data_IF_138933091613
#
_entry.id   IF_138933091613
#
_cell.length_a   1.000
_cell.length_b   1.000
_cell.length_c   1.000
_cell.angle_alpha   90.00
_cell.angle_beta   90.00
_cell.angle_gamma   90.00
#
_symmetry.space_group_name_H-M   'P 1'
#
loop_
_entity.id
_entity.type
_entity.pdbx_description
1 polymer ?
#
# COMPACT_ATOMS: atom_id res chain seq x y z
N UNK A 1 -26.52 34.44 20.81
CA UNK A 1 -27.65 33.07 21.47
C UNK A 1 -27.08 31.71 20.32
N UNK A 2 -26.77 30.85 21.40
CA UNK A 2 -26.81 29.60 20.74
C UNK A 2 -25.33 28.79 20.07
N UNK A 3 -24.23 29.25 20.74
CA UNK A 3 -23.10 28.19 20.07
C UNK A 3 -23.19 26.77 20.17
N UNK A 4 -23.28 25.92 19.51
CA UNK A 4 -23.06 24.48 19.48
C UNK A 4 -21.92 24.30 19.46
N UNK A 5 -21.48 23.78 20.48
CA UNK A 5 -19.97 23.28 20.45
C UNK A 5 -19.71 22.21 19.57
N UNK A 6 -19.08 21.79 18.61
CA UNK A 6 -18.65 21.27 17.41
C UNK A 6 -17.14 20.44 18.39
N UNK A 7 -17.70 19.31 20.06
CA UNK A 7 -16.79 19.02 20.19
C UNK A 7 -16.10 17.51 19.93
N UNK A 8 -17.16 17.09 18.96
CA UNK A 8 -17.00 15.36 19.24
C UNK A 8 -15.61 15.19 17.90
N UNK A 9 -15.38 16.25 16.70
CA UNK A 9 -14.92 15.73 15.86
C UNK A 9 -12.73 15.61 15.66
N UNK A 10 -12.40 15.99 17.27
CA UNK A 10 -10.81 16.36 17.41
C UNK A 10 -10.07 15.11 17.70
N UNK A 11 -11.14 14.42 18.36
CA UNK A 11 -10.88 13.51 19.79
C UNK A 11 -10.19 12.03 18.60
N UNK A 12 -11.07 11.95 17.33
CA UNK A 12 -11.36 10.99 16.65
C UNK A 12 -9.81 10.68 15.68
N UNK A 13 -9.15 11.69 15.53
CA UNK A 13 -8.46 11.73 14.59
C UNK A 13 -6.81 11.91 15.53
N UNK A 14 -6.93 11.85 16.33
CA UNK A 14 -5.80 11.37 16.86
C UNK A 14 -5.31 9.77 17.41
N UNK A 15 -6.46 9.26 17.43
CA UNK A 15 -6.05 7.96 17.72
C UNK A 15 -5.57 6.63 15.95
N UNK A 16 -4.70 5.74 16.63
CA UNK A 16 -3.74 5.00 14.97
C UNK A 16 -5.46 4.42 14.49
N UNK A 17 -5.18 4.00 13.01
CA UNK A 17 -6.26 3.46 12.14
C UNK A 17 -6.65 2.64 12.64
N UNK A 18 -6.21 1.51 13.36
CA UNK A 18 -6.36 0.22 13.86
C UNK A 18 -7.67 0.33 15.35
N UNK A 19 -7.61 1.58 15.85
CA UNK A 19 -8.50 1.99 17.00
C UNK A 19 -9.84 2.52 16.33
N UNK A 20 -9.78 3.40 15.50
CA UNK A 20 -10.46 4.35 14.53
C UNK A 20 -11.46 3.01 13.95
N UNK A 21 -10.85 2.10 13.07
CA UNK A 21 -11.52 0.86 12.25
C UNK A 21 -12.39 -0.30 13.60
N UNK A 22 -11.78 -0.68 14.59
CA UNK A 22 -12.22 -1.37 15.60
C UNK A 22 -13.48 -0.84 16.35
N UNK A 23 -13.50 0.63 16.23
CA UNK A 23 -14.73 1.34 17.35
C UNK A 23 -15.42 1.74 15.97
N UNK A 24 -15.29 1.81 15.09
CA UNK A 24 -16.29 1.92 14.07
C UNK A 24 -16.70 0.99 13.65
N UNK A 25 -16.61 -0.43 12.99
CA UNK A 25 -17.15 -1.43 12.86
C UNK A 25 -17.63 -2.30 14.27
N UNK A 26 -17.71 -1.71 15.66
CA UNK A 26 -18.19 -2.28 17.22
C UNK A 26 -19.46 -1.12 16.82
N UNK A 27 -19.60 0.12 16.82
CA UNK A 27 -20.49 0.83 16.61
C UNK A 27 -21.49 0.23 15.57
N UNK A 28 -21.35 0.26 14.57
CA UNK A 28 -22.18 -0.02 13.23
C UNK A 28 -23.11 -1.84 14.18
N UNK A 29 -21.80 -2.53 14.65
CA UNK A 29 -22.99 -3.81 15.24
C UNK A 29 -23.40 -3.80 16.09
N UNK A 30 -23.18 -2.69 17.26
CA UNK A 30 -24.00 -1.82 18.69
C UNK A 30 -25.43 -1.11 18.20
N UNK A 31 -25.34 -0.63 16.70
CA UNK A 31 -26.31 0.16 16.35
C UNK A 31 -27.36 -0.67 15.81
N UNK A 32 -26.79 -2.20 14.76
CA UNK A 32 -27.91 -3.11 14.56
C UNK A 32 -28.55 -3.80 15.55
N UNK A 33 -27.55 -4.21 16.52
CA UNK A 33 -27.94 -5.10 17.85
C UNK A 33 -29.12 -4.19 18.26
N UNK A 34 -28.71 -3.01 18.83
CA UNK A 34 -29.76 -2.22 19.39
C UNK A 34 -31.03 -1.81 18.84
N UNK A 35 -30.73 -1.87 16.94
CA UNK A 35 -31.99 -1.86 16.36
C UNK A 35 -32.99 -3.42 16.22
N UNK A 36 -32.03 -4.56 16.69
CA UNK A 36 -32.74 -5.57 16.23
C UNK A 36 -33.46 -5.81 17.79
N UNK A 37 -33.03 -5.95 19.23
CA UNK A 37 -33.69 -5.71 20.37
C UNK A 37 -34.80 -4.50 20.49
N UNK A 38 -34.93 -3.44 19.78
CA UNK A 38 -35.83 -2.67 20.14
C UNK A 38 -36.98 -3.28 19.50
N UNK A 39 -36.93 -3.18 18.32
CA UNK A 39 -37.97 -4.07 17.32
C UNK A 39 -38.56 -5.09 18.07
N UNK A 40 -37.90 -6.25 18.35
CA UNK A 40 -37.80 -6.96 18.77
C UNK A 40 -39.26 -7.20 19.98
N UNK A 41 -38.41 -6.44 20.86
CA UNK A 41 -39.25 -5.81 22.17
C UNK A 41 -40.38 -4.63 21.98
N UNK A 42 -40.76 -4.50 20.82
CA UNK A 42 -41.91 -3.84 20.40
C UNK A 42 -42.80 -4.72 19.81
N UNK A 43 -42.74 -5.43 19.08
CA UNK A 43 -43.14 -6.72 18.27
C UNK A 43 -43.87 -7.71 19.64
N UNK A 44 -43.13 -8.30 20.74
CA UNK A 44 -43.21 -8.90 21.82
C UNK A 44 -44.58 -7.83 22.54
N UNK A 45 -44.16 -6.77 23.15
CA UNK A 45 -45.09 -6.41 23.80
C UNK A 45 -46.35 -6.27 22.85
N UNK A 46 -46.57 -5.92 21.80
CA UNK A 46 -47.71 -5.41 20.91
C UNK A 46 -48.40 -6.85 20.66
N UNK A 47 -47.74 -7.81 20.67
CA UNK A 47 -47.99 -9.17 20.61
C UNK A 47 -48.74 -9.83 21.55
N UNK A 48 -47.99 -9.79 23.23
CA UNK A 48 -48.72 -10.02 24.28
C UNK A 48 -49.97 -9.20 24.64
N UNK A 49 -49.74 -8.08 24.61
CA UNK A 49 -51.21 -7.19 24.72
C UNK A 49 -52.18 -6.97 23.81
N UNK A 50 -52.48 -7.60 22.54
CA UNK A 50 -53.04 -8.15 21.58
C UNK A 50 -54.06 -9.54 21.92
N UNK A 51 -53.08 -10.48 22.32
CA UNK A 51 -53.44 -11.58 23.27
C UNK A 51 -54.16 -11.33 24.37
N UNK A 52 -54.35 -10.84 25.71
CA UNK A 52 -54.51 -10.55 26.41
C UNK A 52 -56.24 -9.72 26.41
N UNK A 53 -56.01 -8.84 25.17
CA UNK A 53 -57.04 -7.88 24.57
C UNK A 53 -58.11 -8.98 24.01
N UNK A 54 -57.60 -9.94 23.13
CA UNK A 54 -58.25 -11.13 22.74
C UNK A 54 -59.03 -11.99 23.78
N UNK A 55 -58.04 -12.29 24.33
CA UNK A 55 -58.71 -13.37 25.97
C UNK A 55 -59.83 -12.62 26.43
N UNK A 56 -59.54 -11.31 27.13
CA UNK A 56 -60.81 -10.29 27.53
C UNK A 56 -62.25 -10.10 27.10
N UNK A 57 -62.15 -10.20 25.45
CA UNK A 57 -63.42 -10.02 24.38
C UNK A 57 -63.72 -11.57 24.46
N UNK A 58 -62.91 -12.57 24.36
CA UNK A 58 -63.61 -13.81 24.47
C UNK A 58 -64.61 -14.37 25.75
N UNK A 59 -63.33 -14.01 27.01
CA UNK A 59 -64.29 -13.95 27.88
C UNK A 59 -65.09 -13.24 28.53
N UNK A 60 -65.45 -12.27 27.74
CA UNK A 60 -66.69 -11.32 27.76
C UNK A 60 -68.05 -11.52 27.07
N UNK A 61 -67.70 -12.12 25.91
CA UNK A 61 -68.65 -13.13 24.87
C UNK A 61 -69.28 -14.23 25.19
N UNK A 62 -68.00 -15.12 26.04
CA UNK A 62 -69.09 -16.63 27.03
C UNK A 62 -69.59 -15.98 28.11
N UNK A 63 -69.35 -14.89 28.59
CA UNK A 63 -70.15 -14.59 30.27
C UNK A 63 -71.08 -13.81 29.91
N UNK A 64 -71.62 -13.09 28.87
CA UNK A 64 -72.62 -12.29 28.53
C UNK A 64 -73.07 -13.42 27.44
N UNK A 65 -72.79 -14.12 27.30
CA UNK A 65 -74.01 -15.43 26.66
C UNK A 65 -74.42 -16.96 27.71
N UNK A 66 -73.53 -16.42 28.51
CA UNK A 66 -74.01 -17.28 30.00
C UNK A 66 -74.94 -16.60 31.09
N UNK A 67 -75.33 -15.20 30.99
CA UNK A 67 -76.04 -14.03 31.91
C UNK A 67 -77.64 -14.02 31.15
N UNK A 68 -77.08 -14.05 29.64
CA UNK A 68 -78.38 -14.26 28.83
C UNK A 68 -79.79 -15.46 29.50
N UNK A 69 -78.97 -16.77 29.88
CA UNK A 69 -79.63 -17.43 30.17
C UNK A 69 -80.20 -18.35 31.76
N UNK A 70 -79.68 -16.83 32.55
CA UNK A 70 -79.10 -16.83 33.92
C UNK A 70 -80.08 -15.57 34.27
N UNK A 71 -81.20 -15.60 34.75
CA UNK A 71 -81.97 -14.13 35.27
C UNK A 71 -81.17 -13.49 35.90
N UNK A 72 -81.06 -12.06 36.61
CA UNK A 72 -80.05 -11.37 37.16
C UNK A 72 -80.16 -11.60 38.61
N UNK A 73 -78.79 -12.23 38.46
CA UNK A 73 -78.39 -12.68 40.12
C UNK A 73 -77.25 -11.48 40.27
N UNK A 74 -77.76 -10.19 40.46
CA UNK A 74 -76.88 -8.82 41.06
C UNK A 74 -75.85 -9.35 41.63
N UNK A 75 -74.16 -9.44 40.97
CA UNK A 75 -73.49 -9.49 41.51
C UNK A 75 -72.71 -10.06 42.10
N UNK A 76 -71.99 -11.96 41.69
CA UNK A 76 -71.34 -12.07 42.52
C UNK A 76 -69.52 -11.37 42.34
N UNK A 77 -69.96 -10.22 43.58
CA UNK A 77 -68.90 -9.35 43.32
C UNK A 77 -67.47 -9.53 44.17
N UNK A 78 -67.40 -11.16 43.73
CA UNK A 78 -66.50 -11.91 44.40
C UNK A 78 -65.24 -11.74 43.25
N UNK A 79 -64.79 -10.57 43.22
CA UNK A 79 -63.62 -10.02 42.57
C UNK A 79 -62.55 -10.10 44.01
N UNK A 80 -62.15 -11.38 44.30
CA UNK A 80 -60.89 -11.82 45.04
C UNK A 80 -60.00 -12.04 44.17
N UNK A 81 -59.15 -11.04 44.13
CA UNK A 81 -58.29 -11.20 42.33
C UNK A 81 -56.96 -11.97 42.41
N UNK A 82 -57.82 -13.41 42.94
CA UNK A 82 -56.90 -14.49 42.66
C UNK A 82 -57.37 -15.69 41.21
N UNK A 83 -56.97 -15.35 40.07
CA UNK A 83 -56.76 -16.05 39.10
C UNK A 83 -58.12 -15.93 38.16
N UNK A 84 -58.99 -15.60 38.96
CA UNK A 84 -60.15 -15.72 37.67
C UNK A 84 -60.95 -14.35 37.13
N UNK A 85 -61.06 -14.02 35.90
CA UNK A 85 -61.41 -12.51 35.42
C UNK A 85 -62.55 -12.06 36.21
N UNK A 86 -62.55 -11.01 36.84
CA UNK A 86 -63.57 -10.13 37.87
C UNK A 86 -64.44 -9.72 36.57
N UNK A 87 -65.82 -9.81 37.18
CA UNK A 87 -67.07 -9.38 36.18
C UNK A 87 -67.75 -8.82 37.14
N UNK A 88 -68.23 -7.31 36.37
CA UNK A 88 -69.17 -6.67 36.76
C UNK A 88 -70.55 -5.83 35.96
N UNK A 89 -71.88 -6.21 36.00
CA UNK A 89 -72.63 -5.72 35.11
C UNK A 89 -72.62 -4.45 35.68
N UNK A 90 -72.78 -3.36 34.92
CA UNK A 90 -73.32 -1.76 35.24
C UNK A 90 -74.47 -1.56 34.13
N UNK A 91 -75.66 -1.08 35.22
CA UNK A 91 -76.75 -0.43 34.14
C UNK A 91 -76.09 1.07 33.57
N UNK A 92 -77.00 1.55 32.97
CA UNK A 92 -76.98 3.05 31.97
C UNK A 92 -77.52 3.58 32.91
N UNK A 93 -78.56 3.94 34.09
CA UNK A 93 -79.06 5.12 35.03
C UNK A 93 -78.31 4.74 36.29
N UNK A 94 -77.87 5.90 36.81
CA UNK A 94 -77.22 5.33 38.31
C UNK A 94 -78.33 4.78 39.24
N UNK A 95 -79.53 5.02 39.10
CA UNK A 95 -80.69 5.16 39.70
C UNK A 95 -81.38 3.21 40.12
N UNK A 96 -80.36 2.42 39.15
CA UNK A 96 -80.44 1.24 39.26
C UNK A 96 -79.73 0.03 39.63
N UNK A 97 -78.37 0.80 40.29
CA UNK A 97 -77.47 0.48 40.86
C UNK A 97 -77.89 0.00 42.31
N UNK A 98 -77.72 -1.34 42.68
CA UNK A 98 -78.29 -2.09 44.01
C UNK A 98 -77.56 -1.29 44.82
N UNK A 99 -78.37 -0.96 45.90
CA UNK A 99 -78.08 -0.23 47.16
C UNK A 99 -77.29 -1.08 48.16
N UNK A 100 -76.30 -0.47 48.42
CA UNK A 100 -75.52 -0.52 49.89
C UNK A 100 -74.65 -1.14 48.83
N UNK A 101 -74.06 -1.93 48.15
CA UNK A 101 -72.93 -2.44 47.13
C UNK A 101 -71.83 -1.24 46.70
N UNK A 102 -70.83 -0.90 47.42
CA UNK A 102 -69.75 -0.13 46.23
C UNK A 102 -69.01 -1.40 44.97
N UNK A 103 -69.07 -0.68 44.06
CA UNK A 103 -68.49 -1.13 42.68
C UNK A 103 -67.42 -1.86 43.05
N UNK A 104 -66.72 -2.92 42.62
CA UNK A 104 -65.56 -3.85 42.99
C UNK A 104 -64.69 -3.24 41.71
N UNK A 105 -65.32 -2.68 40.54
CA UNK A 105 -64.55 -2.08 39.68
C UNK A 105 -64.74 -0.70 39.46
N UNK A 106 -63.94 0.22 39.38
CA UNK A 106 -64.55 1.97 38.88
C UNK A 106 -65.63 1.82 37.75
N UNK A 107 -66.58 2.75 38.04
CA UNK A 107 -67.45 2.66 36.75
C UNK A 107 -67.40 4.33 36.53
N UNK A 108 -67.15 4.02 35.25
CA UNK A 108 -66.84 5.75 34.82
C UNK A 108 -68.00 5.79 33.35
N UNK A 109 -67.75 7.45 33.91
CA UNK A 109 -69.15 8.01 32.64
C UNK A 109 -69.40 7.36 31.66
N UNK A 110 -68.28 6.83 31.20
CA UNK A 110 -67.58 5.79 29.71
C UNK A 110 -68.39 4.75 29.32
N UNK A 111 -68.30 4.13 30.67
CA UNK A 111 -68.83 2.81 30.68
C UNK A 111 -70.59 2.63 30.72
N UNK A 112 -71.19 3.65 31.38
CA UNK A 112 -72.84 3.75 31.46
C UNK A 112 -73.31 4.43 29.76
N UNK A 113 -72.21 4.96 29.14
CA UNK A 113 -72.24 5.28 27.73
C UNK A 113 -72.52 4.11 26.69
N UNK A 114 -71.34 2.99 27.13
CA UNK A 114 -71.68 1.75 26.53
C UNK A 114 -73.18 1.19 26.73
N UNK A 115 -72.92 1.03 28.06
CA UNK A 115 -74.12 0.68 28.65
C UNK A 115 -75.74 1.21 28.13
N UNK A 116 -75.44 2.74 27.55
CA UNK A 116 -76.77 3.51 26.71
C UNK A 116 -76.76 3.06 25.32
N UNK A 117 -75.90 2.13 25.05
CA UNK A 117 -75.19 2.08 23.39
C UNK A 117 -75.14 2.96 23.04
N UNK A 118 -75.02 4.33 23.53
CA UNK A 118 -74.16 5.54 23.05
C UNK A 118 -72.34 5.73 22.87
N UNK A 119 -72.18 4.59 23.32
CA UNK A 119 -70.75 4.34 23.16
C UNK A 119 -69.83 2.73 22.67
N UNK A 120 -68.94 2.79 21.41
CA UNK A 120 -68.56 1.29 20.81
C UNK A 120 -67.84 0.65 22.01
N UNK A 121 -67.62 -0.74 22.29
CA UNK A 121 -66.96 -1.22 23.39
C UNK A 121 -65.28 -0.71 23.23
N UNK A 122 -64.97 -0.89 24.69
CA UNK A 122 -63.47 -0.31 24.88
C UNK A 122 -63.02 -0.80 25.64
N UNK A 123 -61.19 -0.75 25.50
CA UNK A 123 -60.38 -1.61 26.45
C UNK A 123 -59.61 -0.34 27.36
N UNK A 124 -59.06 -0.45 29.00
CA UNK A 124 -58.75 0.49 29.71
C UNK A 124 -58.15 -0.01 30.53
N UNK A 125 -57.11 0.31 30.80
CA UNK A 125 -55.80 0.08 31.76
C UNK A 125 -56.11 1.05 33.22
N UNK A 126 -56.54 0.04 34.48
CA UNK A 126 -56.67 0.61 35.35
C UNK A 126 -55.75 -0.48 36.61
N UNK A 127 -55.64 0.36 38.00
CA UNK A 127 -54.98 -0.35 38.78
C UNK A 127 -55.81 -0.49 40.23
N UNK A 128 -56.37 -1.67 40.21
CA UNK A 128 -57.38 -2.02 41.46
C UNK A 128 -56.70 -2.22 42.60
N UNK A 129 -56.35 -1.80 43.75
CA UNK A 129 -55.79 -2.73 44.60
C UNK A 129 -54.59 -2.84 44.76
N UNK A 130 -53.87 -1.95 44.06
CA UNK A 130 -52.53 -2.03 43.98
C UNK A 130 -52.12 -3.04 42.59
N UNK A 131 -52.70 -3.34 42.30
CA UNK A 131 -52.75 -4.35 40.77
C UNK A 131 -52.56 -3.84 39.09
N UNK A 132 -52.49 -3.71 38.04
CA UNK A 132 -52.51 -3.01 36.84
C UNK A 132 -53.41 -4.20 36.51
N UNK A 133 -54.52 -4.05 36.20
CA UNK A 133 -55.73 -4.68 35.52
C UNK A 133 -56.37 -3.77 33.96
N UNK A 134 -56.22 -4.76 33.41
CA UNK A 134 -57.22 -4.81 31.92
C UNK A 134 -57.97 -4.76 31.79
N UNK A 135 -59.37 -4.09 31.25
CA UNK A 135 -60.54 -3.98 31.62
C UNK A 135 -61.08 -3.79 30.51
N UNK A 136 -61.84 -4.57 29.91
CA UNK A 136 -62.92 -4.77 28.27
C UNK A 136 -64.08 -4.07 28.55
N UNK A 137 -64.85 -3.39 28.42
CA UNK A 137 -66.21 -3.24 28.41
C UNK A 137 -66.96 -3.51 27.75
N UNK A 138 -68.13 -3.75 27.33
CA UNK A 138 -69.13 -4.53 26.10
C UNK A 138 -70.65 -4.26 26.47
N UNK A 139 -71.48 -3.97 26.02
CA UNK A 139 -72.65 -3.89 25.97
C UNK A 139 -73.54 -4.95 25.98
N UNK A 140 -74.47 -5.49 26.82
CA UNK A 140 -75.29 -6.87 27.09
C UNK A 140 -76.22 -6.62 26.03
N UNK A 141 -76.63 -7.27 24.90
CA UNK A 141 -77.21 -7.38 24.05
C UNK A 141 -78.71 -7.52 24.67
N UNK A 142 -79.87 -6.56 23.91
CA UNK A 142 -80.96 -6.95 24.57
C UNK A 142 -81.19 -5.98 25.98
N UNK A 143 -80.53 -5.48 26.87
CA UNK A 143 -80.55 -4.62 27.82
C UNK A 143 -79.53 -3.10 27.85
N UNK A 144 -80.07 -2.36 28.56
CA UNK A 144 -79.49 -1.42 29.01
C UNK A 144 -78.19 -1.18 29.80
N UNK A 145 -77.38 -2.12 30.26
CA UNK A 145 -76.67 -2.98 30.53
C UNK A 145 -75.31 -2.89 30.06
N UNK A 146 -73.90 -2.87 30.79
CA UNK A 146 -72.67 -3.09 30.56
C UNK A 146 -72.14 -4.27 30.97
N UNK A 147 -71.44 -5.43 30.40
CA UNK A 147 -70.65 -6.34 30.99
C UNK A 147 -69.15 -5.83 31.44
N UNK A 148 -68.13 -5.20 32.37
CA UNK A 148 -66.91 -5.15 32.73
C UNK A 148 -66.49 -6.13 32.98
N UNK A 149 -65.17 -7.08 32.17
CA UNK A 149 -64.47 -7.66 32.34
C UNK A 149 -62.98 -7.23 32.44
N UNK A 150 -62.22 -7.69 33.72
CA UNK A 150 -61.05 -7.32 34.00
C UNK A 150 -60.53 -8.71 34.26
N UNK A 151 -59.34 -8.49 33.37
CA UNK A 151 -57.86 -10.01 33.55
C UNK A 151 -56.96 -8.86 34.59
N UNK A 152 -55.93 -9.56 35.45
CA UNK A 152 -54.86 -8.70 35.72
C UNK A 152 -53.50 -8.69 34.13
N UNK A 153 -52.90 -7.34 34.32
CA UNK A 153 -52.01 -7.64 33.61
C UNK A 153 -50.69 -7.69 34.08
N UNK A 154 -50.38 -7.87 35.29
CA UNK A 154 -48.98 -7.95 35.35
C UNK A 154 -48.42 -9.16 35.41
N UNK A 155 -48.65 -10.17 34.91
CA UNK A 155 -47.84 -11.36 34.25
C UNK A 155 -47.51 -11.16 33.06
N UNK A 156 -48.19 -10.17 32.12
CA UNK A 156 -47.81 -9.80 30.43
C UNK A 156 -46.38 -8.82 31.06
N UNK A 157 -47.07 -7.83 32.23
CA UNK A 157 -45.76 -7.10 32.52
C UNK A 157 -44.48 -7.38 33.21
N UNK A 158 -44.56 -8.63 33.73
CA UNK A 158 -43.53 -8.94 34.21
C UNK A 158 -42.59 -10.23 32.99
N UNK A 159 -43.64 -11.13 32.04
CA UNK A 159 -43.04 -11.35 31.20
C UNK A 159 -42.03 -10.01 29.88
N UNK A 160 -42.91 -9.18 29.90
CA UNK A 160 -42.42 -8.33 29.07
C UNK A 160 -41.28 -7.77 29.22
N UNK A 161 -40.84 -7.67 30.98
CA UNK A 161 -40.06 -7.22 31.49
C UNK A 161 -38.82 -7.69 31.40
N UNK A 162 -38.96 -9.37 31.74
CA UNK A 162 -38.16 -10.45 31.46
C UNK A 162 -37.38 -10.41 30.56
N UNK A 163 -38.13 -10.54 29.36
CA UNK A 163 -37.83 -10.42 27.85
C UNK A 163 -36.81 -9.31 27.37
N UNK A 164 -37.34 -8.17 28.03
CA UNK A 164 -36.15 -6.80 27.85
C UNK A 164 -34.94 -7.27 28.29
N UNK A 165 -35.01 -7.59 29.97
CA UNK A 165 -33.72 -8.30 30.20
C UNK A 165 -32.93 -9.08 29.48
N UNK A 166 -33.45 -9.89 28.92
CA UNK A 166 -33.15 -11.19 28.28
C UNK A 166 -32.45 -10.55 27.09
N UNK A 167 -33.29 -10.20 26.12
CA UNK A 167 -32.83 -9.39 24.84
C UNK A 167 -31.47 -7.62 25.37
N UNK A 168 -31.94 -7.36 25.98
CA UNK A 168 -30.54 -6.63 26.70
C UNK A 168 -29.51 -7.20 26.84
N UNK A 169 -29.39 -8.49 27.80
CA UNK A 169 -27.76 -9.28 28.36
C UNK A 169 -27.87 -9.94 26.87
N UNK A 170 -28.57 -10.07 25.78
CA UNK A 170 -27.42 -11.06 24.97
C UNK A 170 -27.27 -9.84 23.48
N UNK A 171 -28.24 -8.64 23.19
CA UNK A 171 -27.55 -7.80 22.88
C UNK A 171 -25.87 -7.20 23.39
N UNK A 172 -26.19 -6.81 24.71
CA UNK A 172 -24.98 -6.71 25.20
C UNK A 172 -23.62 -7.34 25.05
N UNK A 173 -23.93 -8.70 25.16
CA UNK A 173 -22.94 -9.94 25.08
C UNK A 173 -22.53 -9.76 23.45
N UNK A 174 -23.79 -9.30 23.08
CA UNK A 174 -23.04 -9.53 21.14
C UNK A 174 -22.69 -8.48 20.65
N UNK A 175 -22.26 -7.11 21.17
CA UNK A 175 -21.63 -5.80 21.18
C UNK A 175 -20.16 -6.39 21.97
N UNK A 176 -20.40 -6.92 23.24
CA UNK A 176 -18.63 -7.02 23.57
C UNK A 176 -18.16 -7.63 23.04
N UNK A 177 -18.54 -9.14 22.23
CA UNK A 177 -17.85 -10.10 21.65
C UNK A 177 -17.69 -9.17 20.17
N UNK A 178 -18.32 -8.60 19.79
CA UNK A 178 -17.48 -7.91 18.61
C UNK A 178 -16.73 -7.13 18.43
N UNK A 179 -16.80 -6.10 20.04
CA UNK A 179 -15.60 -5.61 20.24
C UNK A 179 -14.80 -6.05 20.28
N UNK A 180 -14.27 -7.33 21.15
CA UNK A 180 -13.16 -7.66 21.09
C UNK A 180 -12.79 -8.67 20.06
N UNK A 181 -13.53 -9.17 19.39
CA UNK A 181 -13.08 -9.72 17.79
C UNK A 181 -12.44 -8.60 16.84
N UNK A 182 -13.54 -7.40 16.74
CA UNK A 182 -12.96 -6.36 16.19
C UNK A 182 -11.65 -6.23 16.64
N UNK A 183 -11.32 -5.88 17.56
CA UNK A 183 -9.69 -5.58 18.49
C UNK A 183 -9.14 -6.62 18.05
N UNK A 184 -9.25 -7.66 18.29
CA UNK A 184 -8.28 -8.69 17.80
C UNK A 184 -7.94 -8.81 16.13
N UNK A 185 -8.70 -8.73 15.62
CA UNK A 185 -8.42 -8.77 13.73
C UNK A 185 -7.63 -7.65 13.91
N UNK A 186 -8.14 -6.40 14.36
CA UNK A 186 -7.49 -5.20 14.13
C UNK A 186 -5.92 -4.96 14.71
N UNK A 187 -5.92 -5.75 15.46
CA UNK A 187 -4.19 -5.82 15.90
C UNK A 187 -3.43 -7.17 15.63
N UNK A 188 -3.75 -8.29 15.19
CA UNK A 188 -3.00 -8.93 14.12
C UNK A 188 -2.66 -8.68 12.92
N UNK A 189 -4.00 -8.29 12.01
CA UNK A 189 -3.85 -7.85 10.70
C UNK A 189 -2.93 -6.45 10.60
N UNK A 190 -2.97 -5.86 11.37
CA UNK A 190 -2.49 -3.75 11.17
C UNK A 190 -0.82 -4.19 11.73
N UNK A 191 -0.25 -5.77 12.44
CA UNK A 191 0.99 -6.00 12.83
C UNK A 191 2.03 -5.38 11.62
N UNK A 192 2.33 -6.27 10.60
CA UNK A 192 3.10 -5.77 9.28
C UNK A 192 3.18 -4.63 9.34
N UNK A 193 1.36 -3.90 8.95
CA UNK A 193 1.84 -2.64 8.32
C UNK A 193 2.79 -1.72 9.82
N UNK A 194 2.25 -2.12 10.68
CA UNK A 194 3.22 -1.10 11.95
C UNK A 194 4.79 -1.18 11.95
N UNK A 195 5.05 -2.92 11.15
CA UNK A 195 6.29 -2.74 11.48
C UNK A 195 7.26 -2.50 10.18
N UNK A 196 6.40 -2.43 8.88
CA UNK A 196 7.03 -1.77 7.55
C UNK A 196 7.12 -0.24 8.30
N UNK A 197 6.21 0.34 9.07
CA UNK A 197 6.49 1.76 9.32
C UNK A 197 7.86 1.97 9.84
N UNK A 198 7.47 1.75 10.82
CA UNK A 198 8.83 1.44 12.22
C UNK A 198 10.39 1.23 11.66
N UNK A 199 10.61 0.04 10.40
CA UNK A 199 11.58 -0.03 9.81
C UNK A 199 11.89 0.92 8.23
N UNK A 200 10.41 1.78 7.82
CA UNK A 200 11.19 2.51 7.26
C UNK A 200 11.31 4.30 7.90
N UNK A 201 11.01 4.21 9.00
CA UNK A 201 11.50 5.18 9.68
C UNK A 201 12.80 5.13 10.42
N UNK A 202 13.45 4.15 10.69
CA UNK A 202 14.67 3.74 11.45
C UNK A 202 15.78 3.63 10.22
N UNK A 203 15.38 3.26 8.71
CA UNK A 203 16.55 3.86 7.56
C UNK A 203 16.28 5.14 7.10
N UNK A 204 15.30 6.00 7.28
CA UNK A 204 15.41 7.46 6.72
C UNK A 204 16.08 8.05 8.39
N UNK A 205 15.95 7.63 9.36
CA UNK A 205 16.64 7.88 10.73
C UNK A 205 18.26 7.75 10.93
N UNK A 206 18.59 6.18 10.83
CA UNK A 206 20.11 6.04 10.50
C UNK A 206 20.40 6.29 9.08
N UNK A 207 20.13 6.45 7.89
CA UNK A 207 20.29 6.27 6.58
C UNK A 207 20.83 4.92 6.34
N UNK A 208 20.87 3.83 7.18
CA UNK A 208 21.65 2.63 6.34
C UNK A 208 20.48 1.53 6.02
N UNK A 209 20.38 1.08 4.40
CA UNK A 209 19.27 0.88 3.94
C UNK A 209 19.74 -0.75 4.28
N UNK A 210 20.32 -1.54 5.04
CA UNK A 210 20.54 -2.34 5.29
C UNK A 210 19.41 -3.58 5.99
N UNK A 211 18.82 -2.78 6.64
CA UNK A 211 17.66 -3.14 7.40
C UNK A 211 17.08 -3.87 6.20
N UNK A 212 16.21 -5.13 6.89
CA UNK A 212 15.52 -5.52 5.95
C UNK A 212 13.71 -5.99 7.23
N UNK A 213 12.95 -6.16 6.22
CA UNK A 213 11.48 -6.18 7.09
C UNK A 213 11.86 -8.36 6.44
N UNK A 214 11.16 -8.71 8.45
CA UNK A 214 11.01 -9.81 8.11
C UNK A 214 9.70 -10.32 7.49
N UNK A 215 9.63 -10.75 6.74
CA UNK A 215 8.95 -11.78 5.76
C UNK A 215 8.40 -13.06 6.68
N UNK A 216 6.85 -12.93 7.09
CA UNK A 216 6.47 -14.83 7.72
C UNK A 216 6.47 -15.72 6.66
N UNK A 217 6.74 -16.29 7.69
CA UNK A 217 7.38 -17.42 6.73
C UNK A 217 6.16 -18.77 6.77
N UNK A 218 5.33 -18.95 6.12
CA UNK A 218 4.42 -20.58 5.38
C UNK A 218 4.07 -20.38 4.02
N UNK A 219 2.93 -21.51 3.97
CA UNK A 219 1.99 -21.55 2.56
C UNK A 219 1.14 -19.99 2.10
N UNK A 220 0.80 -19.47 3.36
CA UNK A 220 -0.55 -18.64 3.06
C UNK A 220 0.48 -17.56 3.25
N UNK A 221 1.42 -17.11 3.23
CA UNK A 221 2.25 -15.86 3.27
C UNK A 221 2.57 -15.30 1.83
N UNK A 222 2.27 -15.87 0.54
CA UNK A 222 2.27 -15.91 -0.46
C UNK A 222 1.36 -14.84 -1.19
N UNK A 223 0.63 -14.99 -0.50
CA UNK A 223 -1.47 -14.31 -1.25
C UNK A 223 -1.61 -12.96 -0.75
N UNK A 224 -0.71 -12.79 0.48
CA UNK A 224 -1.34 -11.36 1.20
C UNK A 224 -0.52 -9.98 0.43
N UNK A 225 -1.72 -9.47 0.66
CA UNK A 225 -0.50 -8.03 -0.75
C UNK A 225 -0.17 -7.22 0.30
N UNK A 226 -0.28 -7.71 1.63
CA UNK A 226 1.19 -6.88 2.64
C UNK A 226 2.58 -7.34 2.40
N UNK A 227 2.58 -9.37 2.07
CA UNK A 227 3.50 -9.75 2.01
C UNK A 227 4.53 -9.56 1.17
N UNK A 228 3.27 -9.11 -0.25
CA UNK A 228 3.97 -8.42 -1.93
C UNK A 228 4.27 -6.85 -1.51
N UNK A 229 3.90 -6.07 -0.78
CA UNK A 229 4.18 -5.26 -0.19
C UNK A 229 5.55 -4.92 0.55
N UNK A 230 6.00 -6.07 1.32
CA UNK A 230 6.98 -6.24 2.09
C UNK A 230 7.87 -6.46 0.90
N UNK A 231 7.85 -7.63 0.33
CA UNK A 231 8.70 -8.17 -0.54
C UNK A 231 9.36 -6.86 -1.33
N UNK A 232 8.35 -6.14 -2.30
CA UNK A 232 8.75 -5.02 -3.36
C UNK A 232 9.73 -4.30 -2.79
N UNK A 233 9.31 -3.60 -1.04
CA UNK A 233 10.14 -3.09 -0.20
C UNK A 233 11.11 -3.18 -0.38
N UNK A 234 11.91 -4.50 0.39
CA UNK A 234 12.82 -5.32 0.45
C UNK A 234 13.66 -5.29 -0.82
N UNK A 235 13.22 -5.60 -2.13
CA UNK A 235 13.84 -5.13 -3.15
C UNK A 235 14.06 -3.87 -3.68
N UNK A 236 13.45 -3.12 -2.93
CA UNK A 236 13.73 -1.36 -3.45
C UNK A 236 14.70 -1.35 -2.45
N UNK A 237 14.82 -1.40 -0.86
CA UNK A 237 15.88 -1.39 0.00
C UNK A 237 17.54 -2.21 -1.01
N UNK A 238 16.97 -2.99 -1.96
CA UNK A 238 17.99 -4.14 -1.96
C UNK A 238 19.20 -3.29 -3.08
N UNK A 239 18.27 -2.56 -4.01
CA UNK A 239 18.70 -1.80 -4.98
C UNK A 239 19.19 -0.52 -4.44
N UNK A 240 18.94 0.14 -3.38
CA UNK A 240 19.44 1.42 -2.90
C UNK A 240 20.61 0.91 -2.05
N UNK A 241 20.82 -0.18 -1.57
CA UNK A 241 22.34 -0.52 -1.22
C UNK A 241 23.15 -1.06 -1.91
N UNK A 242 22.76 -1.44 -2.93
CA UNK A 242 23.92 -1.86 -3.82
C UNK A 242 24.54 -0.41 -4.87
N UNK A 243 23.34 0.74 -5.18
CA UNK A 243 23.68 1.85 -5.09
C UNK A 243 24.11 2.67 -4.42
N UNK A 244 24.25 2.94 -3.33
CA UNK A 244 25.12 3.48 -2.06
C UNK A 244 26.56 2.84 -2.15
N UNK A 245 26.28 2.04 -2.26
CA UNK A 245 27.84 0.75 -1.95
C UNK A 245 28.27 1.14 -3.31
N UNK A 246 28.22 1.16 -4.13
CA UNK A 246 28.67 1.51 -5.86
C UNK A 246 29.24 2.86 -6.09
N UNK A 247 28.11 3.65 -5.25
CA UNK A 247 28.77 5.40 -5.09
C UNK A 247 29.75 5.43 -4.11
N UNK A 248 29.93 4.44 -2.70
CA UNK A 248 30.89 4.64 -1.80
C UNK A 248 32.41 4.25 -2.56
N UNK A 249 32.55 3.06 -3.33
CA UNK A 249 33.39 2.52 -4.11
C UNK A 249 33.95 3.16 -5.04
N UNK A 250 33.32 4.53 -5.90
CA UNK A 250 33.29 4.78 -6.61
C UNK A 250 34.22 6.60 -5.97
N UNK A 251 33.67 6.82 -4.58
CA UNK A 251 34.35 8.05 -4.52
C UNK A 251 36.12 7.55 -3.90
N UNK A 252 35.93 6.48 -3.40
CA UNK A 252 36.88 6.36 -2.52
C UNK A 252 37.98 5.49 -3.70
N UNK A 253 37.92 4.90 -4.69
CA UNK A 253 38.65 4.83 -6.10
C UNK A 253 38.81 6.34 -6.72
N UNK A 254 38.24 7.00 -6.65
CA UNK A 254 38.62 8.52 -7.11
C UNK A 254 39.98 8.81 -6.81
N UNK A 255 39.05 9.10 -5.09
CA UNK A 255 40.28 10.00 -4.15
C UNK A 255 41.68 8.99 -4.22
N UNK A 256 41.58 7.67 -4.23
CA UNK A 256 43.25 7.40 -4.42
C UNK A 256 43.87 7.73 -5.83
N UNK A 257 43.44 7.34 -7.20
CA UNK A 257 43.22 7.89 -8.23
C UNK A 257 43.90 9.41 -8.67
N UNK A 258 43.03 9.98 -7.77
CA UNK A 258 43.47 11.91 -8.07
C UNK A 258 44.89 11.95 -7.20
N UNK A 259 44.85 10.82 -5.80
CA UNK A 259 45.78 11.84 -5.05
C UNK A 259 47.37 11.43 -5.65
N UNK A 260 47.62 10.20 -6.54
CA UNK A 260 48.82 10.14 -7.04
C UNK A 260 49.10 11.39 -7.91
N UNK A 261 48.23 11.73 -9.12
CA UNK A 261 48.87 12.66 -9.98
C UNK A 261 49.14 13.97 -9.48
N UNK A 262 47.75 14.51 -8.21
CA UNK A 262 48.09 16.13 -7.46
C UNK A 262 49.02 15.98 -6.85
N UNK A 263 49.74 14.94 -6.76
CA UNK A 263 50.99 14.64 -5.76
C UNK A 263 52.19 14.96 -6.57
N UNK A 264 52.63 14.44 -8.04
CA UNK A 264 53.45 14.88 -8.73
C UNK A 264 53.42 16.19 -9.49
N UNK A 265 51.98 17.05 -9.34
CA UNK A 265 51.64 17.91 -9.98
C UNK A 265 52.24 19.02 -8.52
N UNK A 266 51.97 19.22 -8.14
CA UNK A 266 52.62 19.64 -6.80
C UNK A 266 54.00 19.37 -6.43
N UNK A 267 55.01 18.52 -6.97
CA UNK A 267 56.05 18.07 -6.92
C UNK A 267 56.84 18.84 -8.09
N UNK A 268 56.18 18.92 -8.89
CA UNK A 268 56.71 19.37 -9.94
C UNK A 268 56.61 21.10 -10.58
N UNK A 269 55.71 21.49 -9.51
CA UNK A 269 55.26 23.08 -8.74
C UNK A 269 56.09 23.50 -8.32
N UNK A 270 56.68 22.74 -7.51
CA UNK A 270 57.93 22.55 -6.08
C UNK A 270 59.03 22.96 -7.26
N UNK A 271 59.26 22.47 -7.79
CA UNK A 271 60.76 22.03 -8.52
C UNK A 271 60.57 23.45 -9.50
N UNK A 272 59.55 23.53 -10.14
CA UNK A 272 59.59 24.96 -11.03
C UNK A 272 59.59 26.28 -10.40
N UNK A 273 59.12 26.54 -8.68
CA UNK A 273 58.75 27.36 -8.03
C UNK A 273 60.33 28.18 -7.41
N UNK A 274 61.54 26.83 -7.51
CA UNK A 274 62.92 26.74 -7.45
C UNK A 274 63.90 27.28 -8.71
N UNK A 275 63.20 27.73 -9.44
CA UNK A 275 63.49 27.95 -10.96
C UNK A 275 65.07 28.66 -11.37
N UNK A 276 65.63 29.65 -10.38
CA UNK A 276 67.13 29.65 -10.24
C UNK A 276 68.06 28.77 -9.95
N UNK A 277 67.62 27.93 -9.67
CA UNK A 277 68.56 26.88 -9.68
C UNK A 277 68.50 25.66 -10.52
N UNK A 278 67.38 25.58 -11.44
CA UNK A 278 67.54 24.79 -12.26
C UNK A 278 67.97 24.78 -13.95
N UNK A 279 68.67 24.56 -14.31
CA UNK A 279 69.00 24.32 -16.10
C UNK A 279 67.67 24.36 -16.72
N UNK A 280 67.67 24.98 -18.09
CA UNK A 280 66.78 25.01 -18.63
C UNK A 280 65.65 23.95 -19.35
N UNK A 281 67.24 23.03 -19.28
CA UNK A 281 66.75 21.33 -19.70
C UNK A 281 65.71 20.57 -18.53
N UNK A 282 65.98 20.95 -17.05
CA UNK A 282 65.25 20.61 -16.55
C UNK A 282 64.27 21.24 -16.33
N UNK A 283 63.95 22.78 -16.61
CA UNK A 283 62.71 23.77 -16.51
C UNK A 283 61.84 23.24 -17.80
N UNK A 284 62.39 23.03 -18.42
CA UNK A 284 61.80 22.43 -19.89
C UNK A 284 60.80 21.21 -19.60
N UNK A 285 61.97 20.03 -18.96
CA UNK A 285 61.49 18.98 -18.98
C UNK A 285 60.48 18.71 -17.82
N UNK A 286 60.04 19.77 -16.08
CA UNK A 286 59.11 19.75 -15.50
C UNK A 286 58.00 20.38 -15.45
N UNK A 287 58.08 21.34 -16.56
CA UNK A 287 56.69 22.47 -17.37
C UNK A 287 56.24 21.22 -18.10
N UNK A 288 56.87 20.76 -18.90
CA UNK A 288 56.50 19.78 -20.12
C UNK A 288 55.73 18.67 -18.60
N UNK A 289 55.97 18.19 -18.25
CA UNK A 289 55.53 16.95 -16.75
C UNK A 289 54.28 17.80 -16.47
N UNK A 290 54.36 18.56 -15.88
CA UNK A 290 53.19 19.56 -15.17
C UNK A 290 52.13 19.49 -16.16
N UNK A 291 52.47 20.14 -17.73
CA UNK A 291 51.28 19.83 -18.74
C UNK A 291 50.61 18.71 -19.29
N UNK A 292 51.36 18.14 -19.14
CA UNK A 292 50.71 16.14 -19.64
C UNK A 292 49.74 15.60 -18.26
N UNK A 293 50.71 16.04 -16.29
CA UNK A 293 49.70 15.66 -15.38
C UNK A 293 48.54 16.46 -15.31
N UNK A 294 48.44 18.08 -15.45
CA UNK A 294 47.59 18.21 -15.40
C UNK A 294 46.09 18.34 -16.57
N UNK A 295 46.54 17.92 -18.12
CA UNK A 295 45.80 17.18 -18.89
C UNK A 295 45.00 15.87 -18.70
N UNK A 296 46.10 15.34 -17.85
CA UNK A 296 45.83 13.82 -17.54
C UNK A 296 44.47 13.88 -16.17
N UNK A 297 45.01 14.54 -14.93
CA UNK A 297 43.37 15.10 -14.31
C UNK A 297 42.49 15.44 -14.44
N UNK A 298 42.46 16.45 -15.80
CA UNK A 298 41.13 16.90 -16.25
C UNK A 298 40.48 15.88 -16.90
N UNK A 299 41.25 14.69 -17.70
CA UNK A 299 40.36 13.74 -18.19
C UNK A 299 39.85 12.80 -17.26
N UNK A 300 40.72 12.70 -16.35
CA UNK A 300 40.20 11.64 -15.37
C UNK A 300 38.84 12.52 -13.99
N UNK A 301 39.18 13.77 -13.92
CA UNK A 301 37.66 14.36 -13.97
C UNK A 301 36.52 14.39 -14.24
N UNK A 302 36.62 14.75 -15.76
CA UNK A 302 35.88 14.60 -16.94
C UNK A 302 35.23 13.24 -16.38
N UNK A 303 35.86 11.97 -16.69
CA UNK A 303 35.75 10.93 -16.95
C UNK A 303 35.33 10.65 -15.51
N UNK A 304 35.04 10.99 -14.46
CA UNK A 304 34.46 10.77 -12.96
C UNK A 304 32.90 11.35 -12.84
N UNK A 305 32.61 12.80 -13.39
CA UNK A 305 31.80 13.26 -13.96
C UNK A 305 30.43 12.76 -14.95
N UNK A 306 31.46 12.16 -15.43
CA UNK A 306 30.25 11.03 -16.95
C UNK A 306 29.95 10.17 -16.00
N UNK A 307 30.77 9.38 -15.39
CA UNK A 307 30.49 8.10 -14.56
C UNK A 307 29.38 8.79 -13.57
N UNK A 308 29.19 9.74 -12.61
CA UNK A 308 28.04 10.16 -11.82
C UNK A 308 27.08 10.26 -12.45
N UNK A 309 27.36 11.12 -13.91
CA UNK A 309 25.72 11.04 -14.63
C UNK A 309 24.79 9.95 -15.11
N UNK A 310 25.74 8.99 -15.66
CA UNK A 310 25.13 7.47 -16.03
C UNK A 310 24.28 6.91 -14.96
N UNK A 311 24.30 6.94 -13.95
CA UNK A 311 23.24 7.32 -12.29
C UNK A 311 21.95 7.52 -12.53
N UNK A 312 21.88 8.96 -12.74
CA UNK A 312 20.13 9.53 -13.54
C UNK A 312 19.76 9.02 -14.27
N UNK A 313 18.07 9.36 -13.48
CA UNK A 313 16.73 8.78 -14.24
C UNK A 313 17.00 8.41 -15.84
N UNK A 314 16.54 7.32 -16.38
CA UNK A 314 15.99 6.86 -17.32
C UNK A 314 16.33 7.70 -18.65
N UNK A 315 17.46 8.30 -19.66
CA UNK A 315 16.98 9.08 -20.68
C UNK A 315 15.96 8.58 -21.86
N UNK A 316 15.20 9.25 -22.77
CA UNK A 316 14.29 8.70 -23.63
C UNK A 316 15.27 7.82 -24.56
N UNK A 317 14.99 6.87 -24.65
CA UNK A 317 14.90 6.10 -25.86
C UNK A 317 14.77 6.78 -26.99
N UNK A 318 15.75 6.48 -27.91
CA UNK A 318 15.57 7.45 -29.37
C UNK A 318 15.46 5.88 -30.22
N UNK A 319 15.04 5.82 -31.45
CA UNK A 319 15.35 4.86 -32.76
C UNK A 319 16.90 5.11 -33.24
N UNK A 320 17.39 4.50 -32.87
CA UNK A 320 19.44 4.62 -33.65
C UNK A 320 19.44 3.87 -34.18
N UNK A 321 20.50 4.77 -35.30
CA UNK A 321 21.04 3.83 -36.19
C UNK A 321 22.96 3.71 -36.09
N UNK A 322 23.01 2.36 -35.68
CA UNK A 322 24.53 1.86 -34.76
C UNK A 322 25.48 2.16 -35.96
N UNK A 323 24.91 2.28 -37.29
CA UNK A 323 25.99 2.13 -38.10
C UNK A 323 25.95 3.75 -38.85
N UNK A 324 25.70 4.82 -38.91
CA UNK A 324 25.34 6.13 -38.51
C UNK A 324 26.54 6.63 -37.42
N UNK A 325 25.91 5.82 -36.16
CA UNK A 325 27.27 6.34 -35.04
C UNK A 325 28.39 5.84 -35.22
N UNK A 326 28.46 4.55 -36.07
CA UNK A 326 30.19 4.27 -36.01
C UNK A 326 30.84 5.02 -36.96
N UNK A 327 30.09 5.17 -38.59
CA UNK A 327 30.85 6.30 -38.95
C UNK A 327 30.90 7.56 -38.11
N UNK A 328 30.56 8.36 -37.93
CA UNK A 328 30.87 9.44 -37.21
C UNK A 328 31.65 9.26 -36.30
N UNK A 329 31.82 8.52 -35.19
CA UNK A 329 32.79 7.88 -34.26
C UNK A 329 34.41 7.83 -35.03
N UNK A 330 33.99 6.89 -35.90
CA UNK A 330 35.63 6.78 -36.73
C UNK A 330 36.02 8.12 -37.35
N UNK A 331 35.20 9.23 -37.79
CA UNK A 331 35.52 10.39 -38.80
C UNK A 331 35.74 11.19 -37.56
N UNK A 332 35.35 11.50 -36.23
CA UNK A 332 36.03 12.12 -35.03
C UNK A 332 37.31 10.91 -34.80
N UNK A 333 37.24 10.00 -34.56
CA UNK A 333 38.47 9.07 -34.27
C UNK A 333 39.78 8.97 -35.15
N UNK A 334 39.52 9.57 -36.20
CA UNK A 334 40.35 9.84 -37.86
C UNK A 334 41.18 10.98 -37.85
N UNK A 335 40.58 12.01 -36.98
CA UNK A 335 40.44 13.74 -36.76
C UNK A 335 41.89 13.53 -35.75
N UNK A 336 41.31 12.60 -34.18
CA UNK A 336 42.24 12.79 -33.18
C UNK A 336 43.18 11.82 -32.90
N UNK A 337 43.37 11.04 -34.18
CA UNK A 337 44.58 10.38 -33.94
C UNK A 337 45.23 9.93 -35.72
N UNK A 338 45.61 11.12 -36.61
CA UNK A 338 46.32 10.80 -37.64
C UNK A 338 46.75 10.34 -37.78
N UNK A 339 47.87 9.81 -37.34
CA UNK A 339 48.85 8.77 -37.64
C UNK A 339 48.10 6.96 -37.83
N UNK A 340 46.53 6.77 -37.21
CA UNK A 340 46.44 5.74 -37.17
C UNK A 340 45.62 5.38 -38.83
N UNK A 341 45.14 4.38 -39.19
CA UNK A 341 44.67 3.69 -39.96
C UNK A 341 43.53 2.97 -39.41
N UNK A 342 42.43 4.07 -39.64
CA UNK A 342 40.66 3.26 -39.62
C UNK A 342 40.15 2.94 -40.79
N UNK A 343 40.24 1.65 -40.58
CA UNK A 343 38.55 0.77 -41.68
C UNK A 343 37.58 0.33 -40.87
N UNK A 344 36.67 0.80 -41.74
CA UNK A 344 35.04 0.34 -41.62
C UNK A 344 34.74 -0.21 -42.29
N UNK A 345 34.24 -1.09 -41.71
CA UNK A 345 33.26 -2.30 -43.05
C UNK A 345 31.82 -2.68 -42.30
N UNK A 346 30.85 -2.12 -42.76
CA UNK A 346 29.57 -2.05 -42.31
C UNK A 346 28.71 -3.21 -43.90
N UNK A 347 28.20 -4.26 -43.05
CA UNK A 347 27.59 -5.29 -43.75
C UNK A 347 26.15 -4.88 -44.04
N UNK A 348 25.69 -5.70 -45.23
CA UNK A 348 24.39 -4.41 -45.99
C UNK A 348 23.36 -4.87 -44.91
N UNK A 349 23.00 -5.82 -44.23
CA UNK A 349 22.26 -6.18 -43.28
C UNK A 349 21.87 -5.27 -42.30
N UNK A 350 23.43 -4.58 -41.31
CA UNK A 350 23.58 -3.95 -40.72
C UNK A 350 23.46 -2.54 -40.53
N UNK A 351 23.20 -1.87 -42.18
CA UNK A 351 23.61 -0.37 -42.25
C UNK A 351 22.29 0.33 -42.29
N UNK A 352 20.97 -0.15 -42.19
CA UNK A 352 19.43 -0.21 -41.93
C UNK A 352 19.25 -0.58 -40.60
N UNK A 353 20.13 -1.10 -40.20
CA UNK A 353 19.07 -1.62 -38.50
C UNK A 353 19.45 -0.48 -37.88
N UNK A 354 18.23 -0.55 -37.01
CA UNK A 354 17.84 0.53 -35.91
C UNK A 354 17.80 -0.03 -34.79
N UNK A 355 17.71 0.51 -33.53
CA UNK A 355 17.50 -0.04 -32.40
C UNK A 355 16.91 0.91 -31.50
N UNK A 356 16.37 0.68 -30.36
CA UNK A 356 16.58 1.51 -29.26
C UNK A 356 17.45 2.09 -28.21
N UNK A 357 17.84 3.09 -28.36
CA UNK A 357 18.84 3.58 -27.51
C UNK A 357 19.30 5.27 -27.15
N UNK A 358 20.40 5.54 -26.70
CA UNK A 358 20.60 7.10 -26.14
C UNK A 358 21.90 7.00 -26.90
N UNK A 359 21.29 7.88 -28.55
CA UNK A 359 22.95 8.42 -29.22
C UNK A 359 23.97 9.22 -28.51
N UNK A 360 24.12 9.88 -27.36
CA UNK A 360 25.34 10.24 -26.88
C UNK A 360 25.56 9.27 -25.94
N UNK A 361 25.35 8.28 -25.31
CA UNK A 361 25.94 7.30 -24.82
C UNK A 361 26.48 5.89 -25.73
N UNK A 362 25.97 5.88 -26.78
CA UNK A 362 26.13 4.82 -27.58
C UNK A 362 27.96 5.55 -28.53
N UNK A 363 27.78 6.72 -29.15
CA UNK A 363 28.63 7.89 -29.68
C UNK A 363 29.82 7.51 -28.44
N UNK A 364 29.57 8.31 -26.97
CA UNK A 364 30.74 7.86 -26.37
C UNK A 364 31.18 6.66 -25.81
N UNK A 365 30.47 5.24 -26.17
CA UNK A 365 31.31 3.53 -25.68
C UNK A 365 31.79 3.37 -27.16
N UNK A 366 31.38 3.85 -28.60
CA UNK A 366 32.44 3.98 -29.82
C UNK A 366 33.67 4.53 -29.77
N UNK A 367 33.56 5.31 -29.23
CA UNK A 367 34.47 6.70 -28.82
C UNK A 367 35.62 6.11 -27.96
N UNK A 368 35.29 5.50 -26.65
CA UNK A 368 36.19 4.37 -25.62
C UNK A 368 36.80 3.60 -26.66
N UNK A 369 35.84 2.97 -26.96
CA UNK A 369 36.66 1.67 -28.06
C UNK A 369 37.54 1.87 -28.97
N UNK A 370 37.59 2.90 -29.87
CA UNK A 370 38.09 3.26 -30.97
C UNK A 370 39.81 4.17 -30.06
N UNK A 371 39.57 5.23 -29.25
CA UNK A 371 40.48 5.93 -28.59
C UNK A 371 41.11 4.53 -27.97
N UNK A 372 40.84 3.72 -27.36
CA UNK A 372 41.78 2.58 -26.84
C UNK A 372 42.21 1.68 -27.35
N UNK A 373 42.08 1.48 -28.60
CA UNK A 373 42.92 0.46 -30.25
C UNK A 373 43.57 1.31 -30.70
N UNK A 374 42.99 2.73 -31.04
CA UNK A 374 44.32 3.82 -31.12
C UNK A 374 45.61 3.80 -30.56
N UNK A 375 45.07 4.52 -29.29
CA UNK A 375 46.37 4.27 -28.05
C UNK A 375 47.22 3.15 -28.48
N UNK A 376 46.83 2.01 -28.11
CA UNK A 376 47.72 0.44 -28.56
C UNK A 376 48.00 0.18 -29.63
N UNK A 377 47.64 0.68 -30.60
CA UNK A 377 48.13 0.12 -31.96
C UNK A 377 49.23 0.81 -32.81
N UNK A 378 50.65 -0.21 -33.20
CA UNK A 378 51.76 0.70 -33.48
C UNK A 378 51.35 2.19 -34.41
N UNK A 379 52.40 2.87 -34.77
CA UNK A 379 52.45 3.83 -35.19
C UNK A 379 52.00 3.29 -36.82
N UNK A 380 51.12 4.19 -37.78
CA UNK A 380 50.47 3.41 -39.16
C UNK A 380 50.30 2.19 -38.86
N UNK A 381 49.46 1.80 -38.03
CA UNK A 381 49.19 0.58 -37.53
C UNK A 381 47.76 0.46 -38.06
N UNK A 382 47.11 -0.34 -38.61
CA UNK A 382 45.36 -0.09 -38.54
C UNK A 382 44.51 -0.37 -37.60
N UNK A 383 43.65 0.17 -37.54
CA UNK A 383 41.92 -0.22 -36.28
C UNK A 383 41.15 -0.25 -37.16
N UNK A 384 40.95 -1.85 -36.75
CA UNK A 384 39.65 -2.11 -37.78
C UNK A 384 38.57 -2.23 -37.03
N UNK A 385 37.03 -1.53 -38.02
CA UNK A 385 36.02 -1.86 -37.78
C UNK A 385 34.93 -2.32 -38.49
N UNK A 386 34.31 -3.79 -37.65
CA UNK A 386 33.44 -4.40 -38.47
C UNK A 386 32.00 -4.09 -38.05
N UNK A 387 31.40 -4.25 -38.54
CA UNK A 387 29.55 -4.22 -37.91
C UNK A 387 28.75 -5.13 -38.77
N UNK A 388 28.17 -5.93 -38.26
CA UNK A 388 27.48 -6.83 -38.53
C UNK A 388 25.70 -7.56 -38.42
N UNK A 389 25.91 -8.14 -38.74
CA UNK A 389 24.21 -9.08 -38.18
C UNK A 389 24.39 -10.15 -38.32
N UNK A 390 24.40 -10.65 -36.62
CA UNK A 390 24.69 -12.01 -37.02
C UNK A 390 23.53 -13.19 -35.70
N UNK A 391 22.84 -13.52 -36.07
CA UNK A 391 21.08 -14.10 -35.91
C UNK A 391 20.31 -12.89 -35.60
N UNK A 392 20.13 -12.65 -34.23
CA UNK A 392 18.83 -11.02 -34.09
C UNK A 392 19.81 -10.30 -33.45
N UNK A 393 20.87 -10.39 -33.55
CA UNK A 393 21.69 -9.22 -32.86
C UNK A 393 23.14 -8.45 -33.75
N UNK A 394 23.34 -6.82 -33.82
CA UNK A 394 24.14 -6.48 -33.97
C UNK A 394 25.68 -6.84 -33.31
N UNK A 395 26.48 -7.02 -34.29
CA UNK A 395 28.19 -7.72 -33.65
C UNK A 395 28.66 -6.17 -34.37
N UNK A 396 29.44 -5.65 -33.32
CA UNK A 396 30.04 -4.47 -33.58
C UNK A 396 31.89 -5.06 -33.34
N UNK A 397 32.26 -5.08 -33.76
CA UNK A 397 33.80 -5.59 -33.26
C UNK A 397 34.55 -4.43 -33.56
N UNK A 398 35.49 -4.06 -32.84
CA UNK A 398 36.70 -3.13 -32.63
C UNK A 398 38.38 -4.03 -32.76
N UNK A 399 39.08 -3.75 -33.76
CA UNK A 399 40.41 -4.72 -33.45
C UNK A 399 41.80 -3.59 -33.60
N UNK A 400 42.65 -4.16 -32.86
CA UNK A 400 43.64 -3.45 -32.76
C UNK A 400 45.17 -4.05 -33.61
N UNK A 401 46.15 -3.40 -33.53
CA UNK A 401 47.36 -4.49 -34.37
C UNK A 401 48.24 -4.48 -33.13
N UNK A 402 47.99 -3.71 -31.81
CA UNK A 402 48.70 -3.31 -30.99
C UNK A 402 49.42 -4.99 -29.90
N UNK A 403 50.07 -4.94 -28.50
CA UNK A 403 50.69 -6.03 -27.83
C UNK A 403 49.17 -7.00 -27.95
N UNK A 404 48.23 -6.79 -28.17
CA UNK A 404 47.37 -7.67 -27.38
C UNK A 404 47.00 -7.29 -25.58
N UNK A 405 46.16 -8.28 -25.34
CA UNK A 405 46.13 -8.58 -23.96
C UNK A 405 46.11 -9.90 -23.39
N UNK A 406 47.29 -9.53 -22.49
CA UNK A 406 47.72 -10.99 -21.22
C UNK A 406 46.42 -11.53 -21.40
N UNK A 407 46.68 -12.96 -21.14
CA UNK A 407 45.21 -13.56 -21.03
C UNK A 407 45.14 -13.34 -19.34
N UNK A 408 45.92 -13.41 -18.37
CA UNK A 408 45.92 -12.96 -16.69
C UNK A 408 45.06 -11.72 -16.84
N UNK A 409 45.15 -11.16 -17.32
CA UNK A 409 44.66 -8.89 -17.64
C UNK A 409 43.47 -9.08 -18.15
N UNK A 410 42.94 -10.64 -18.96
CA UNK A 410 41.32 -10.20 -19.91
C UNK A 410 40.05 -10.07 -18.86
N UNK A 411 40.11 -11.14 -17.41
CA UNK A 411 38.97 -10.51 -16.93
C UNK A 411 39.03 -9.45 -16.23
N UNK A 412 40.12 -8.72 -16.27
CA UNK A 412 40.02 -6.99 -15.45
C UNK A 412 39.89 -6.00 -16.18
N UNK A 413 39.85 -6.29 -17.53
CA UNK A 413 40.40 -5.13 -18.39
C UNK A 413 38.92 -4.40 -17.64
N UNK A 414 37.95 -4.48 -17.83
CA UNK A 414 36.90 -3.60 -17.59
C UNK A 414 36.74 -3.17 -15.98
N UNK A 415 37.41 -3.69 -15.16
CA UNK A 415 37.29 -3.08 -14.28
C UNK A 415 37.92 -1.69 -13.88
N UNK A 416 37.04 -0.87 -13.35
CA UNK A 416 37.55 0.68 -13.00
C UNK A 416 38.89 0.67 -12.79
N UNK A 417 39.51 1.73 -13.61
CA UNK A 417 40.92 2.37 -12.84
C UNK A 417 42.27 0.93 -13.39
N UNK A 418 41.66 -0.17 -13.73
CA UNK A 418 42.61 -1.34 -13.90
C UNK A 418 43.30 -0.87 -15.53
N UNK A 419 44.40 -1.43 -15.28
CA UNK A 419 45.47 -1.22 -16.20
C UNK A 419 46.71 -2.03 -15.91
N UNK A 420 46.13 -3.03 -17.16
CA UNK A 420 47.84 -4.50 -17.17
C UNK A 420 48.96 -3.12 -17.24
N UNK A 421 49.69 -3.90 -16.82
CA UNK A 421 51.81 -3.78 -16.84
C UNK A 421 51.88 -3.12 -17.74
N UNK A 422 51.84 -3.77 -18.95
CA UNK A 422 52.38 -3.02 -20.11
C UNK A 422 51.69 -1.67 -20.92
N UNK A 423 50.11 -1.42 -20.10
CA UNK A 423 49.76 -0.34 -20.50
C UNK A 423 50.09 0.65 -19.39
N UNK A 424 50.63 0.89 -18.48
CA UNK A 424 51.17 1.86 -17.33
C UNK A 424 51.98 3.10 -17.90
N UNK A 425 52.42 2.39 -19.01
CA UNK A 425 53.58 3.85 -19.13
C UNK A 425 52.63 4.75 -20.41
N UNK A 426 51.71 4.37 -20.85
CA UNK A 426 50.51 4.93 -21.86
C UNK A 426 49.54 6.20 -20.83
N UNK A 427 49.06 6.96 -21.51
CA UNK A 427 48.43 8.10 -20.95
C UNK A 427 47.06 7.68 -20.80
N UNK A 428 46.18 7.53 -19.98
CA UNK A 428 45.12 7.31 -19.75
C UNK A 428 44.56 6.80 -17.99
N UNK A 429 42.93 7.39 -17.96
CA UNK A 429 42.76 6.88 -16.54
C UNK A 429 42.08 5.49 -16.05
N UNK A 430 41.97 4.60 -16.70
CA UNK A 430 41.58 3.26 -16.72
C UNK A 430 40.39 3.12 -16.61
N UNK A 431 39.15 4.37 -17.25
CA UNK A 431 37.86 4.29 -16.91
C UNK A 431 37.50 3.84 -18.23
N UNK A 432 37.79 4.34 -19.47
CA UNK A 432 37.40 4.22 -20.71
C UNK A 432 36.19 2.95 -20.87
N UNK A 433 37.46 2.02 -20.74
CA UNK A 433 36.63 0.71 -21.05
C UNK A 433 35.71 -0.14 -20.21
N UNK A 434 35.69 0.63 -18.88
CA UNK A 434 34.96 0.07 -17.68
C UNK A 434 33.38 1.00 -18.08
N UNK A 435 33.95 2.53 -18.53
CA UNK A 435 32.36 3.24 -18.88
C UNK A 435 31.64 2.39 -20.04
N UNK A 436 32.81 1.91 -21.16
CA UNK A 436 31.80 1.41 -22.46
C UNK A 436 31.13 0.24 -21.77
N UNK A 437 31.28 -0.61 -21.08
CA UNK A 437 31.06 -1.86 -20.38
C UNK A 437 30.10 -1.43 -19.86
N UNK A 438 29.37 -0.70 -18.82
CA UNK A 438 28.54 -0.21 -18.49
C UNK A 438 27.44 0.72 -19.30
N UNK A 439 28.01 1.06 -20.43
CA UNK A 439 26.98 1.76 -21.08
C UNK A 439 26.35 0.52 -22.28
N UNK A 440 27.11 -0.46 -22.68
CA UNK A 440 26.79 -1.33 -23.42
C UNK A 440 26.27 -2.54 -22.81
N UNK A 441 25.82 -2.58 -21.32
CA UNK A 441 24.90 -3.33 -20.19
C UNK A 441 23.48 -2.21 -20.11
N UNK A 442 23.83 -0.92 -19.92
CA UNK A 442 22.57 -0.01 -19.79
C UNK A 442 21.55 -0.33 -21.04
N UNK A 443 21.98 -0.74 -21.99
CA UNK A 443 21.89 -0.62 -23.51
C UNK A 443 21.08 -2.37 -23.73
N UNK A 444 21.27 -3.48 -22.87
CA UNK A 444 21.44 -4.62 -22.98
C UNK A 444 21.68 -5.34 -23.88
N UNK A 445 22.85 -4.60 -24.44
CA UNK A 445 23.86 -5.10 -24.95
C UNK A 445 25.20 -5.55 -23.90
N UNK A 446 26.33 -6.63 -24.70
CA UNK A 446 27.07 -7.35 -24.14
C UNK A 446 28.67 -6.97 -24.80
N UNK A 447 29.46 -6.85 -23.73
CA UNK A 447 30.69 -5.95 -24.43
C UNK A 447 31.77 -7.26 -23.95
N UNK A 448 32.90 -8.05 -24.17
CA UNK A 448 33.99 -8.82 -24.08
C UNK A 448 34.84 -8.38 -25.03
N UNK A 449 36.55 -8.87 -24.20
CA UNK A 449 37.74 -8.76 -25.09
C UNK A 449 38.14 -9.83 -25.37
N UNK A 450 39.15 -9.90 -26.60
CA UNK A 450 39.56 -10.96 -26.91
C UNK A 450 41.13 -10.49 -27.20
N UNK A 451 41.49 -11.60 -27.34
CA UNK A 451 42.81 -11.38 -28.08
C UNK A 451 42.47 -12.08 -29.74
N UNK A 452 42.92 -11.15 -30.32
CA UNK A 452 42.99 -11.11 -31.79
C UNK A 452 43.42 -11.98 -32.71
N UNK A 453 43.44 -13.13 -33.56
CA UNK A 453 44.29 -13.95 -34.46
C UNK A 453 45.34 -12.90 -34.69
N UNK A 454 46.54 -13.30 -34.93
CA UNK A 454 47.59 -13.04 -35.31
C UNK A 454 47.86 -11.46 -34.60
N UNK A 455 47.28 -11.56 -33.06
CA UNK A 455 48.42 -10.34 -32.12
C UNK A 455 47.27 -9.23 -32.16
N UNK A 456 46.97 -8.14 -31.35
CA UNK A 456 46.57 -6.97 -30.85
C UNK A 456 45.31 -7.65 -30.14
N UNK A 457 44.57 -6.68 -29.60
CA UNK A 457 43.40 -6.85 -28.93
C UNK A 457 41.52 -6.85 -29.62
N UNK A 458 40.58 -7.48 -29.85
CA UNK A 458 39.72 -7.43 -30.29
C UNK A 458 38.39 -7.67 -29.24
N UNK A 459 37.78 -6.39 -29.41
CA UNK A 459 36.69 -5.71 -28.24
C UNK A 459 34.95 -6.05 -29.24
N UNK A 460 34.16 -7.01 -29.12
CA UNK A 460 33.29 -7.74 -29.69
C UNK A 460 32.36 -6.89 -28.68
N UNK A 461 30.88 -5.78 -29.36
CA UNK A 461 29.82 -5.54 -29.02
C UNK A 461 28.86 -5.85 -29.28
N UNK A 462 28.18 -6.81 -28.62
CA UNK A 462 26.71 -7.60 -29.31
C UNK A 462 25.15 -6.81 -28.72
N UNK A 463 24.53 -6.48 -29.50
CA UNK A 463 23.84 -5.74 -29.11
C UNK A 463 22.32 -6.77 -29.59
N UNK A 464 21.23 -7.10 -28.93
CA UNK A 464 20.40 -7.52 -29.77
C UNK A 464 19.24 -6.51 -30.36
N UNK A 465 18.88 -7.05 -31.29
CA UNK A 465 17.96 -5.42 -32.08
C UNK A 465 16.72 -5.71 -31.48
N UNK A 466 16.13 -6.46 -30.53
CA UNK A 466 15.01 -6.56 -29.53
C UNK A 466 15.34 -6.26 -28.76
N UNK A 467 15.54 -5.28 -27.75
CA UNK A 467 15.78 -5.39 -26.37
C UNK A 467 15.09 -6.77 -25.48
N UNK A 468 15.50 -7.28 -24.42
CA UNK A 468 15.08 -8.62 -24.00
C UNK A 468 13.60 -7.53 -23.45
N UNK A 469 12.60 -8.14 -22.81
CA UNK A 469 11.47 -8.05 -22.41
C UNK A 469 11.46 -7.30 -21.07
N UNK A 470 11.09 -6.29 -20.46
CA UNK A 470 11.76 -5.90 -19.15
C UNK A 470 11.52 -7.18 -18.14
N UNK A 471 11.98 -7.68 -17.68
CA UNK A 471 11.13 -8.76 -16.89
C UNK A 471 11.51 -7.30 -15.34
N UNK A 472 10.03 -7.19 -15.28
CA UNK A 472 9.21 -6.98 -13.79
C UNK A 472 8.44 -5.56 -14.24
N UNK A 473 7.38 -5.83 -14.91
CA UNK A 473 5.81 -4.79 -14.51
C UNK A 473 4.81 -6.29 -14.59
N UNK A 474 4.94 -6.44 -13.77
CA UNK A 474 3.41 -7.70 -13.38
C UNK A 474 3.20 -7.43 -12.25
#
# INVERSE_FOLDING_TARGET
MTGRRRLGGRWVRRRPLRTRLALAASAAVALVAVGVCAAAFLVLRVQMTRQLDLNLAQTATQLAQRTRNWGPTAGDTSCRYQAVPCVQIIPAAPARDAPGRSPALPVSPATREVAAGRRAPYYTNLTVAGYPVRLYIVRLHGKDEALQVALRSDTVERGVRQAAWALAAVGGTGVLLAAALGYWVSRTGLAPVARLTATAERIATTRDPRHRIDLPTGPAAHEDEITRLATSFNTMLGELEQSVTAQRRLVADASHELRTPLTALRTNAELLARADRLTDEQRNRASGALARQLREVTTLVNDLIELARDEEPRPLLEQVRPAELLEHAVAAAREHWPEVGFTVRIAPGAADATRPGVPARLTRLLSNLLDNAAKFSPPGGPVETELDVVADALDLTVRDHGPGIATDDLPYVFDRFYRAQAARALPGSGLGLAMARQIARAHGAELTAERAPGGGALFRLRMPLTPPPEEGAG
#
